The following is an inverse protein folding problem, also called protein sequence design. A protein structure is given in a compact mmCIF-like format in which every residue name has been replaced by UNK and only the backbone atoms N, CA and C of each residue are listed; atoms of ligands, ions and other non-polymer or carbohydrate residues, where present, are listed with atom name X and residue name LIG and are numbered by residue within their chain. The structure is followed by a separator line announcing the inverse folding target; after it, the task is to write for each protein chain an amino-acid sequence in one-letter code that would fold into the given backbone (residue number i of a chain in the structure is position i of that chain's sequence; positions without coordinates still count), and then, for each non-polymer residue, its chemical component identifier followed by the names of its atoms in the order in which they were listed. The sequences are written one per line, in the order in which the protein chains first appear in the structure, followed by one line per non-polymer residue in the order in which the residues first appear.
data_IF_184800045231
#
_entry.id   IF_184800045231
#
_cell.length_a   1.000
_cell.length_b   1.000
_cell.length_c   1.000
_cell.angle_alpha   90.00
_cell.angle_beta   90.00
_cell.angle_gamma   90.00
#
_symmetry.space_group_name_H-M   'P 1'
#
loop_
_entity.id
_entity.type
_entity.pdbx_description
1 polymer ?
#
# COMPACT_ATOMS: atom_id res chain seq x y z
N UNK A 1 19.94 -14.60 -6.15
CA UNK A 1 20.49 -13.23 -6.90
C UNK A 1 19.15 -12.55 -7.27
N UNK A 2 19.29 -11.57 -6.32
CA UNK A 2 18.29 -9.99 -7.30
C UNK A 2 18.61 -9.25 -5.61
N UNK A 3 19.62 -8.08 -5.95
CA UNK A 3 19.98 -6.80 -5.48
C UNK A 3 18.27 -6.32 -5.38
N UNK A 4 17.35 -6.52 -4.98
CA UNK A 4 16.12 -5.38 -5.04
C UNK A 4 16.73 -4.05 -4.54
N UNK A 5 16.83 -3.40 -5.83
CA UNK A 5 17.43 -1.83 -5.86
C UNK A 5 15.97 -1.38 -5.45
N UNK A 6 16.05 -0.98 -3.76
CA UNK A 6 15.11 -0.12 -3.19
C UNK A 6 14.96 1.37 -4.15
N UNK A 7 13.84 1.72 -4.92
CA UNK A 7 13.69 2.78 -5.70
C UNK A 7 12.46 3.55 -4.82
N UNK A 8 12.38 4.38 -4.70
CA UNK A 8 11.21 5.67 -4.01
C UNK A 8 10.98 6.36 -4.81
N UNK A 9 10.29 6.69 -4.90
CA UNK A 9 9.87 8.26 -5.95
C UNK A 9 9.08 9.43 -4.91
N UNK A 10 9.35 10.05 -5.85
CA UNK A 10 9.34 11.75 -5.06
C UNK A 10 7.62 12.25 -5.16
N UNK A 11 6.82 12.02 -4.07
CA UNK A 11 5.51 12.52 -4.27
C UNK A 11 5.08 13.61 -4.70
N UNK A 12 5.91 14.60 -5.14
CA UNK A 12 5.42 15.63 -5.90
C UNK A 12 5.32 15.95 -7.39
N UNK A 13 6.77 15.18 -7.58
CA UNK A 13 7.33 14.98 -9.16
C UNK A 13 6.99 13.57 -10.17
N UNK A 14 6.65 12.77 -9.29
CA UNK A 14 6.90 11.14 -9.22
C UNK A 14 7.79 10.73 -10.04
N UNK A 15 9.07 11.22 -9.79
CA UNK A 15 10.13 10.53 -10.31
C UNK A 15 11.11 9.96 -9.82
N UNK A 16 11.74 8.63 -9.73
CA UNK A 16 12.66 7.94 -8.63
C UNK A 16 14.03 8.53 -8.19
N UNK A 17 14.28 8.73 -7.01
CA UNK A 17 14.85 9.09 -6.34
C UNK A 17 16.40 7.80 -5.69
N UNK A 18 17.59 8.39 -5.86
CA UNK A 18 18.90 7.61 -5.67
C UNK A 18 18.58 7.83 -3.97
N UNK A 19 18.57 6.76 -3.14
CA UNK A 19 18.99 6.92 -1.66
C UNK A 19 20.14 6.87 -1.48
N UNK A 20 20.83 8.37 -1.07
CA UNK A 20 22.54 8.86 -0.23
C UNK A 20 22.60 8.48 0.48
N UNK A 21 22.33 8.46 1.88
CA UNK A 21 22.05 8.41 3.02
C UNK A 21 20.92 7.12 3.72
N UNK A 22 21.67 6.59 4.82
CA UNK A 22 20.86 5.54 5.22
C UNK A 22 19.46 6.13 6.41
N UNK A 23 19.48 7.29 6.33
CA UNK A 23 17.70 8.05 7.02
C UNK A 23 16.38 7.69 5.89
N UNK A 24 15.71 8.03 6.53
CA UNK A 24 14.31 8.18 5.90
C UNK A 24 14.17 9.27 5.23
N UNK A 25 14.75 10.89 5.58
CA UNK A 25 14.72 11.94 5.22
C UNK A 25 15.46 11.71 3.80
N UNK A 26 14.62 12.32 2.34
CA UNK A 26 15.48 12.33 1.47
C UNK A 26 15.05 13.37 0.31
N UNK A 27 16.01 14.10 -0.21
CA UNK A 27 15.76 15.53 -0.72
C UNK A 27 15.75 15.06 -2.26
N UNK A 28 14.40 15.55 -2.85
CA UNK A 28 14.23 15.64 -4.23
C UNK A 28 14.86 16.81 -5.06
N UNK A 29 16.29 16.53 -6.26
CA UNK A 29 17.02 17.40 -6.25
C UNK A 29 16.08 18.34 -7.34
N UNK A 30 15.34 17.66 -8.52
CA UNK A 30 14.39 18.33 -9.35
C UNK A 30 13.07 18.94 -8.49
N UNK A 31 12.77 18.78 -7.62
CA UNK A 31 11.72 19.70 -6.87
C UNK A 31 12.33 20.37 -5.81
N UNK A 32 13.41 20.38 -5.37
CA UNK A 32 14.29 21.50 -5.01
C UNK A 32 14.57 22.62 -5.77
N UNK A 33 14.99 22.49 -7.31
CA UNK A 33 15.78 23.32 -8.39
C UNK A 33 14.33 23.97 -8.42
N UNK A 34 12.67 23.40 -9.00
CA UNK A 34 11.87 24.19 -9.22
C UNK A 34 11.22 24.77 -8.30
N UNK A 35 11.21 24.53 -6.91
CA UNK A 35 10.74 25.19 -5.83
C UNK A 35 11.51 26.24 -5.13
N UNK A 36 13.07 26.26 -5.92
CA UNK A 36 14.13 27.57 -5.20
C UNK A 36 13.81 27.16 -3.54
N UNK A 37 13.76 26.13 -2.79
CA UNK A 37 14.02 25.41 -1.62
C UNK A 37 14.02 23.82 -1.90
N UNK A 38 14.57 23.68 -0.86
CA UNK A 38 15.03 22.45 0.22
C UNK A 38 13.67 21.23 -0.22
N UNK A 39 13.68 20.47 -0.53
CA UNK A 39 12.28 19.61 -1.11
C UNK A 39 12.66 18.22 -0.25
N UNK A 40 12.16 18.15 0.48
CA UNK A 40 12.44 16.85 1.16
C UNK A 40 11.51 15.61 1.50
N UNK A 41 11.33 14.42 1.26
CA UNK A 41 10.06 13.35 1.74
C UNK A 41 10.78 12.73 2.30
N UNK A 42 9.89 11.90 2.68
CA UNK A 42 10.58 10.38 3.76
C UNK A 42 10.55 8.96 2.46
N UNK A 43 11.48 8.37 2.78
CA UNK A 43 12.00 7.65 1.83
C UNK A 43 11.24 6.40 1.66
N UNK A 44 10.49 5.81 2.70
CA UNK A 44 9.70 4.86 3.14
C UNK A 44 7.99 5.04 2.90
N UNK A 45 7.46 6.13 3.47
CA UNK A 45 6.03 6.41 3.58
C UNK A 45 5.68 7.21 2.45
N UNK A 46 6.69 8.22 1.49
CA UNK A 46 6.96 8.62 0.59
C UNK A 46 5.82 10.18 0.64
N UNK A 47 5.85 10.44 2.00
CA UNK A 47 5.12 11.88 2.20
C UNK A 47 6.01 13.24 1.98
N UNK A 48 5.81 14.26 2.12
CA UNK A 48 6.49 15.34 2.35
C UNK A 48 7.39 15.52 3.38
N UNK A 49 8.56 15.73 3.68
CA UNK A 49 8.95 15.73 5.24
C UNK A 49 8.77 17.09 5.89
N UNK A 50 8.29 17.08 6.98
CA UNK A 50 7.96 18.06 7.90
C UNK A 50 9.04 19.15 8.05
N UNK A 51 8.93 20.50 8.19
CA UNK A 51 9.62 21.68 7.74
C UNK A 51 10.52 21.48 9.18
N UNK A 52 9.80 21.36 10.22
CA UNK A 52 10.21 21.40 11.36
C UNK A 52 10.42 20.19 12.56
N UNK A 53 10.83 19.15 11.41
CA UNK A 53 11.56 17.73 11.94
C UNK A 53 12.83 17.43 11.71
N UNK A 54 13.97 17.35 12.69
CA UNK A 54 15.28 16.76 12.54
C UNK A 54 15.71 15.75 11.06
N UNK A 55 16.61 16.31 10.39
CA UNK A 55 16.65 15.83 8.65
C UNK A 55 17.09 13.96 9.43
N UNK A 56 17.91 13.81 10.19
CA UNK A 56 18.17 12.82 11.33
C UNK A 56 17.53 11.28 12.16
N UNK A 57 16.37 12.15 12.01
CA UNK A 57 15.02 11.08 12.90
C UNK A 57 14.23 10.75 12.47
N UNK A 58 14.15 9.51 12.90
CA UNK A 58 12.72 8.65 11.85
C UNK A 58 11.66 9.34 11.46
N UNK A 59 11.15 9.42 10.48
CA UNK A 59 9.41 9.50 10.33
C UNK A 59 8.67 9.37 11.36
N UNK A 60 8.10 10.65 11.82
CA UNK A 60 7.02 10.37 13.30
C UNK A 60 5.50 11.03 12.94
N UNK A 61 5.59 10.80 11.27
CA UNK A 61 4.30 11.02 10.98
C UNK A 61 3.46 9.78 10.82
N UNK A 62 2.04 9.91 10.86
CA UNK A 62 1.25 8.94 11.64
C UNK A 62 1.06 7.77 10.65
N UNK A 63 1.09 6.75 10.74
CA UNK A 63 1.26 5.41 9.66
C UNK A 63 2.00 5.34 8.68
N UNK A 64 3.11 5.77 9.29
CA UNK A 64 4.34 5.54 8.11
C UNK A 64 4.75 4.47 7.60
N UNK A 65 4.77 3.54 9.11
CA UNK A 65 5.11 1.91 8.24
C UNK A 65 4.10 1.33 7.64
N UNK A 66 2.98 1.60 7.79
CA UNK A 66 1.86 0.84 7.05
C UNK A 66 1.90 1.38 5.46
N UNK A 67 1.64 2.80 6.11
CA UNK A 67 2.07 3.52 4.12
C UNK A 67 3.05 3.00 3.41
N UNK A 68 4.11 2.87 4.29
CA UNK A 68 5.45 2.03 3.23
C UNK A 68 5.17 0.78 2.66
N UNK A 69 4.82 -0.22 4.16
CA UNK A 69 4.09 -1.58 3.07
C UNK A 69 3.26 -1.52 2.33
N UNK A 70 2.45 -0.44 2.46
CA UNK A 70 1.51 -0.93 1.53
C UNK A 70 1.36 0.21 0.02
N UNK A 71 2.96 0.89 -0.25
CA UNK A 71 3.82 0.80 -1.15
C UNK A 71 4.56 -0.37 -2.02
N UNK A 72 4.47 -1.17 -1.06
CA UNK A 72 5.01 -2.48 -1.66
C UNK A 72 4.19 -3.02 -3.20
N UNK A 73 5.72 -3.08 -4.33
CA UNK A 73 4.98 -3.80 -5.52
C UNK A 73 4.90 -5.21 -5.17
N UNK A 74 5.50 -6.30 -4.17
CA UNK A 74 5.50 -7.30 -3.80
C UNK A 74 3.82 -7.86 -3.59
N UNK A 75 3.61 -8.84 -4.44
CA UNK A 75 2.10 -9.62 -5.00
C UNK A 75 2.35 -10.96 -4.04
N UNK A 76 1.32 -11.91 -3.92
CA UNK A 76 1.08 -13.25 -3.76
C UNK A 76 1.01 -13.63 -5.18
N UNK A 77 2.45 -14.91 -4.95
CA UNK A 77 2.67 -15.32 -6.15
C UNK A 77 2.04 -16.81 -5.99
N UNK A 78 1.54 -17.36 -4.98
CA UNK A 78 1.28 -19.02 -4.94
C UNK A 78 0.09 -19.18 -6.02
N UNK A 79 0.69 -19.75 -7.49
CA UNK A 79 -0.62 -20.34 -7.94
C UNK A 79 -2.08 -21.11 -7.23
N UNK A 80 -2.03 -21.37 -6.43
CA UNK A 80 -2.91 -22.25 -5.50
C UNK A 80 -3.78 -21.30 -4.48
N UNK A 81 -3.23 -19.59 -5.04
CA UNK A 81 -3.85 -18.92 -3.92
C UNK A 81 -5.14 -18.37 -4.64
N UNK A 82 -6.38 -18.32 -3.39
CA UNK A 82 -7.42 -17.46 -4.06
C UNK A 82 -7.17 -15.81 -4.53
N UNK A 83 -6.09 -16.05 -3.18
CA UNK A 83 -5.51 -14.46 -3.25
C UNK A 83 -4.28 -13.82 -4.13
N UNK A 84 -4.39 -15.24 -5.26
CA UNK A 84 -3.08 -14.55 -6.20
C UNK A 84 -3.21 -13.72 -6.75
N UNK A 85 -1.71 -12.81 -6.94
CA UNK A 85 -1.57 -11.66 -7.71
C UNK A 85 -1.99 -10.35 -6.59
N UNK A 86 -2.62 -10.58 -4.98
CA UNK A 86 -3.10 -9.43 -4.21
C UNK A 86 -1.86 -9.00 -4.07
N UNK A 87 -1.83 -7.67 -4.01
CA UNK A 87 -0.70 -7.20 -3.15
C UNK A 87 -0.67 -7.93 -1.56
N UNK A 88 0.78 -7.78 -1.43
CA UNK A 88 0.93 -8.56 -0.42
C UNK A 88 0.80 -8.00 1.24
N UNK A 89 0.67 -6.44 0.92
CA UNK A 89 0.25 -5.97 2.45
C UNK A 89 -1.24 -5.25 1.83
N UNK A 90 -2.19 -5.72 2.93
CA UNK A 90 -2.85 -4.64 2.81
C UNK A 90 -3.58 -3.92 4.07
N UNK A 91 -4.51 -2.83 3.86
CA UNK A 91 -4.85 -2.07 4.98
C UNK A 91 -6.42 -2.49 5.51
N UNK A 92 -7.01 -3.04 6.73
CA UNK A 92 -8.00 -3.30 7.11
C UNK A 92 -8.91 -1.96 6.48
N UNK A 93 -9.60 -1.84 5.72
CA UNK A 93 -10.68 -0.71 5.55
C UNK A 93 -11.60 -0.15 6.43
N UNK A 94 -11.91 -0.94 7.50
CA UNK A 94 -12.63 -0.37 8.87
C UNK A 94 -11.54 0.22 9.60
N UNK A 95 -10.28 -0.16 10.21
CA UNK A 95 -9.44 0.59 11.17
C UNK A 95 -7.86 0.48 11.10
N UNK A 96 -7.58 0.28 9.45
CA UNK A 96 -5.67 0.30 8.79
C UNK A 96 -5.20 -0.40 9.54
N UNK A 97 -5.43 -1.63 10.36
CA UNK A 97 -4.59 -2.33 10.56
C UNK A 97 -3.90 -3.28 9.14
N UNK A 98 -2.53 -2.93 9.31
CA UNK A 98 -2.16 -4.03 8.42
C UNK A 98 -2.67 -5.66 8.36
N UNK A 99 -2.21 -6.08 6.93
CA UNK A 99 -2.87 -7.26 6.82
C UNK A 99 -2.05 -7.81 5.76
N UNK A 100 -1.67 -9.59 5.97
CA UNK A 100 -1.50 -10.10 4.91
C UNK A 100 -2.34 -11.13 4.89
N UNK A 101 -2.71 -11.98 3.61
CA UNK A 101 -3.12 -13.17 3.65
C UNK A 101 -1.78 -14.37 3.56
N UNK A 102 -2.24 -15.55 3.92
CA UNK A 102 -1.17 -16.46 4.02
C UNK A 102 -1.35 -17.31 2.99
N UNK A 103 -2.14 -16.88 2.03
CA UNK A 103 -1.76 -17.76 0.77
C UNK A 103 -3.41 -19.21 0.58
N UNK A 104 -3.74 -19.46 1.74
CA UNK A 104 -4.82 -20.44 1.79
C UNK A 104 -5.80 -20.40 1.75
N UNK A 105 -6.83 -21.18 1.92
CA UNK A 105 -8.01 -20.96 1.62
C UNK A 105 -8.89 -19.77 0.59
N UNK A 106 -9.82 -19.67 1.31
CA UNK A 106 -10.75 -17.95 0.82
C UNK A 106 -10.39 -17.06 0.65
N UNK A 107 -10.63 -16.18 -0.08
CA UNK A 107 -10.06 -14.93 -0.28
C UNK A 107 -10.52 -14.10 0.96
N UNK A 108 -11.94 -14.23 1.63
CA UNK A 108 -12.71 -13.70 2.37
C UNK A 108 -11.55 -13.85 3.78
N UNK A 109 -11.72 -12.54 4.54
CA UNK A 109 -10.55 -12.46 5.73
C UNK A 109 -11.50 -11.95 6.67
N UNK A 110 -11.52 -12.12 7.99
CA UNK A 110 -11.87 -11.49 9.40
C UNK A 110 -10.05 -10.53 9.46
N UNK A 111 -10.33 -9.22 10.30
CA UNK A 111 -9.96 -8.21 10.81
C UNK A 111 -9.19 -8.77 11.91
N UNK A 112 -8.00 -9.08 12.33
CA UNK A 112 -7.64 -9.60 13.83
C UNK A 112 -7.84 -8.56 14.79
N UNK A 113 -7.91 -7.04 14.46
CA UNK A 113 -7.97 -5.66 14.92
C UNK A 113 -10.00 -5.38 15.51
N UNK A 114 -10.45 -5.51 14.72
CA UNK A 114 -11.50 -4.89 14.70
C UNK A 114 -12.88 -5.97 14.22
N UNK A 115 -12.35 -6.67 13.52
CA UNK A 115 -13.47 -8.20 13.51
C UNK A 115 -14.49 -7.57 12.45
N UNK A 116 -13.76 -6.86 11.27
CA UNK A 116 -14.33 -6.57 10.05
C UNK A 116 -13.92 -7.59 9.15
N UNK A 117 -14.86 -8.48 8.48
CA UNK A 117 -15.04 -9.52 7.37
C UNK A 117 -15.06 -8.62 6.15
N UNK A 118 -14.03 -9.02 5.13
CA UNK A 118 -14.17 -8.12 4.17
C UNK A 118 -13.27 -9.26 2.70
N UNK A 119 -13.11 -9.10 1.86
CA UNK A 119 -12.62 -9.97 0.76
C UNK A 119 -10.73 -9.09 1.00
N UNK A 120 -10.37 -9.96 0.74
CA UNK A 120 -8.85 -9.85 0.67
C UNK A 120 -8.06 -8.93 -1.09
N UNK A 121 -9.02 -9.72 -1.67
CA UNK A 121 -9.04 -9.29 -3.58
C UNK A 121 -9.64 -7.95 -3.43
N UNK A 122 -11.33 -7.93 -3.30
CA UNK A 122 -12.16 -6.87 -3.91
C UNK A 122 -12.23 -5.71 -2.35
N UNK A 123 -11.93 -5.42 -1.30
CA UNK A 123 -11.67 -5.28 -0.01
C UNK A 123 -13.29 -4.53 0.23
N UNK A 124 -13.89 -5.40 -0.44
CA UNK A 124 -15.60 -5.45 0.08
C UNK A 124 -16.21 -5.93 0.92
N UNK A 125 -17.37 -6.47 2.00
CA UNK A 125 -17.87 -6.99 3.17
C UNK A 125 -18.50 -8.60 2.10
N UNK A 126 -18.80 -8.03 1.11
CA UNK A 126 -19.46 -9.46 0.34
C UNK A 126 -18.50 -9.40 -0.81
N UNK A 127 -18.25 -10.77 -1.20
CA UNK A 127 -18.08 -11.10 -2.78
C UNK A 127 -18.71 -12.29 -3.21
N UNK A 128 -19.45 -12.54 -4.00
CA UNK A 128 -20.24 -13.71 -4.47
C UNK A 128 -19.31 -14.61 -5.29
N UNK A 129 -18.97 -15.46 -4.98
CA UNK A 129 -18.39 -16.04 -5.71
C UNK A 129 -19.33 -17.31 -6.80
N UNK A 130 -18.66 -16.82 -8.04
CA UNK A 130 -19.78 -17.23 -9.38
C UNK A 130 -20.06 -18.45 -9.35
N UNK A 131 -19.95 -19.58 -8.08
CA UNK A 131 -20.38 -20.90 -8.37
C UNK A 131 -22.07 -21.04 -7.64
N UNK A 132 -22.50 -19.99 -7.09
CA UNK A 132 -23.73 -19.87 -6.64
C UNK A 132 -24.84 -19.32 -7.18
N UNK A 133 -24.60 -18.97 -8.80
CA UNK A 133 -25.64 -17.62 -9.22
C UNK A 133 -26.08 -18.70 -10.34
N UNK A 134 -27.21 -19.80 -10.33
CA UNK A 134 -28.15 -20.12 -11.32
C UNK A 134 -29.34 -18.45 -11.41
N UNK A 135 -28.80 -18.09 -12.52
CA UNK A 135 -30.07 -17.24 -13.44
C UNK A 135 -30.64 -15.90 -12.65
N UNK A 136 -30.42 -14.58 -12.79
CA UNK A 136 -31.24 -13.39 -13.26
C UNK A 136 -30.92 -12.65 -11.85
N UNK A 137 -29.77 -12.32 -11.50
CA UNK A 137 -29.64 -10.72 -11.13
C UNK A 137 -28.71 -9.91 -12.00
N UNK A 138 -28.87 -9.00 -13.02
CA UNK A 138 -27.76 -8.27 -13.21
C UNK A 138 -27.70 -7.37 -12.75
N UNK A 139 -26.25 -7.24 -11.67
CA UNK A 139 -25.69 -5.51 -11.33
C UNK A 139 -24.71 -6.62 -9.50
N UNK A 140 -24.26 -7.48 -9.68
CA UNK A 140 -23.23 -8.21 -8.91
C UNK A 140 -21.78 -7.81 -9.58
N UNK A 141 -21.12 -6.27 -9.01
CA UNK A 141 -20.05 -6.33 -9.86
C UNK A 141 -18.82 -7.82 -9.83
N UNK A 142 -18.44 -8.05 -10.40
CA UNK A 142 -17.42 -9.31 -10.61
C UNK A 142 -16.34 -8.91 -9.66
N UNK A 143 -15.87 -10.20 -8.38
CA UNK A 143 -14.52 -9.77 -7.64
C UNK A 143 -13.22 -9.37 -8.68
N UNK A 144 -12.95 -8.14 -8.36
CA UNK A 144 -11.88 -8.25 -8.79
C UNK A 144 -10.51 -7.70 -8.02
N UNK A 145 -9.45 -8.28 -8.25
CA UNK A 145 -8.44 -7.90 -7.68
C UNK A 145 -7.97 -5.93 -7.79
N UNK A 146 -8.36 -5.05 -6.57
CA UNK A 146 -7.78 -3.83 -6.68
C UNK A 146 -6.39 -3.71 -6.00
N UNK A 147 -6.10 -2.57 -6.34
CA UNK A 147 -4.50 -2.22 -5.73
C UNK A 147 -4.89 -1.54 -4.33
N UNK A 148 -3.51 -0.89 -3.65
CA UNK A 148 -3.64 -0.23 -2.39
C UNK A 148 -4.16 1.06 -2.41
N UNK A 149 -4.37 1.83 -3.81
CA UNK A 149 -4.22 3.51 -4.13
C UNK A 149 -5.39 3.94 -2.86
N UNK A 150 -7.23 3.37 -2.85
CA UNK A 150 -7.64 4.29 -2.30
C UNK A 150 -7.62 4.37 -0.56
N UNK A 151 -6.52 2.75 0.17
CA UNK A 151 -5.90 3.10 1.84
C UNK A 151 -4.97 3.90 1.47
N UNK A 152 -3.72 3.77 0.44
CA UNK A 152 -2.66 4.97 0.34
C UNK A 152 -3.38 7.10 0.10
N UNK A 153 -4.58 6.76 -0.50
CA UNK A 153 -5.21 7.94 -0.89
C UNK A 153 -5.98 8.32 1.16
N UNK A 154 -6.36 7.68 1.75
CA UNK A 154 -6.65 7.96 3.09
C UNK A 154 -5.71 8.06 4.18
N UNK A 155 -4.44 7.67 3.92
CA UNK A 155 -3.36 7.98 4.71
C UNK A 155 -2.55 8.59 4.33
N UNK A 156 -3.13 9.63 3.51
CA UNK A 156 -2.01 10.49 3.10
C UNK A 156 -1.90 11.98 4.19
#
# INVERSE_FOLDING_TARGET
MSHSTTKSKCPACHQEVVKKSDGQCVACQLCSKVKRRIFRFCWDCQREWPKTTSTYSACNQPNCALRAALLSDIRISDPNSSAQGCPYFRACPNCNALLTHDGEGCPEIECPKCSTEFCFCCLRPTCIDFELIGHDFHDDEECTIVDNSQSLMALR
#
